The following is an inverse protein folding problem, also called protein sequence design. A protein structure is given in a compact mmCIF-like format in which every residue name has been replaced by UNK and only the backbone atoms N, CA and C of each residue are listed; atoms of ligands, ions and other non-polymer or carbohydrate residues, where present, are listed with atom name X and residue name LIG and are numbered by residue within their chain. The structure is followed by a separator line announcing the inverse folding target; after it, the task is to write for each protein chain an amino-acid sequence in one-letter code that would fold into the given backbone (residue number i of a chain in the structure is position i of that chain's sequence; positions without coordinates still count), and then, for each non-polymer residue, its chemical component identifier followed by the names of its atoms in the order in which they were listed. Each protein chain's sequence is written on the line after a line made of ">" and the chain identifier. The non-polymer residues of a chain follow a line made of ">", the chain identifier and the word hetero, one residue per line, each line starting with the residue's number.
data_IF_098324461802
#
_entry.id   IF_098324461802
#
_cell.length_a   1.000
_cell.length_b   1.000
_cell.length_c   1.000
_cell.angle_alpha   90.00
_cell.angle_beta   90.00
_cell.angle_gamma   90.00
#
_symmetry.space_group_name_H-M   'P 1'
#
loop_
_entity.id
_entity.type
_entity.pdbx_description
1 polymer ?
#
# COMPACT_ATOMS: atom_id res chain seq x y z
N UNK A 1 28.98 -4.35 -14.01
CA UNK A 1 27.49 -3.55 -13.24
C UNK A 1 26.22 -3.37 -14.30
N UNK A 2 25.22 -4.05 -13.79
CA UNK A 2 24.43 -4.37 -15.06
C UNK A 2 23.06 -3.68 -13.82
N UNK A 3 22.40 -2.51 -14.95
CA UNK A 3 21.19 -1.19 -13.87
C UNK A 3 19.85 -2.01 -14.13
N UNK A 4 19.40 -2.55 -13.40
CA UNK A 4 17.88 -3.82 -14.08
C UNK A 4 17.29 -2.37 -13.44
N UNK A 5 15.76 -2.65 -14.47
CA UNK A 5 14.51 -2.31 -13.41
C UNK A 5 13.71 -3.21 -13.67
N UNK A 6 12.92 -3.25 -12.41
CA UNK A 6 11.63 -3.70 -12.45
C UNK A 6 10.04 -2.85 -12.05
N UNK A 7 9.11 -3.13 -12.84
CA UNK A 7 7.69 -2.73 -12.32
C UNK A 7 7.17 -3.42 -11.64
N UNK A 8 6.59 -2.56 -10.35
CA UNK A 8 6.08 -3.82 -9.47
C UNK A 8 4.70 -3.17 -9.00
N UNK A 9 3.64 -3.86 -9.25
CA UNK A 9 2.25 -3.87 -8.46
C UNK A 9 2.14 -4.09 -7.16
N UNK A 10 1.30 -3.28 -6.82
CA UNK A 10 0.69 -3.42 -4.93
C UNK A 10 1.67 -2.27 -4.05
N UNK A 11 2.83 -1.84 -4.44
CA UNK A 11 3.25 -0.42 -3.92
C UNK A 11 2.21 1.04 -3.81
N UNK A 12 1.17 0.90 -3.04
CA UNK A 12 0.51 1.96 -2.47
C UNK A 12 1.34 2.99 -2.05
N UNK A 13 1.77 2.46 -1.01
CA UNK A 13 2.83 3.55 0.03
C UNK A 13 4.03 3.37 -0.03
N UNK A 14 4.64 4.42 0.66
CA UNK A 14 5.78 4.76 0.74
C UNK A 14 6.78 3.99 1.88
N UNK A 15 6.00 3.07 2.34
CA UNK A 15 6.54 1.93 3.53
C UNK A 15 6.55 1.22 2.65
N UNK A 16 6.10 1.09 1.80
CA UNK A 16 6.07 -0.33 0.79
C UNK A 16 7.36 -0.23 0.32
N UNK A 17 7.39 1.12 -0.42
CA UNK A 17 9.01 1.15 -1.27
C UNK A 17 10.10 1.06 -0.16
N UNK A 18 10.13 1.18 1.37
CA UNK A 18 11.12 1.02 1.97
C UNK A 18 11.38 -0.79 2.02
N UNK A 19 10.08 -1.45 2.48
CA UNK A 19 10.33 -2.57 2.53
C UNK A 19 10.90 -3.72 1.36
N UNK A 20 10.82 -2.95 0.25
CA UNK A 20 10.99 -3.71 -0.89
C UNK A 20 12.58 -3.18 -1.00
N UNK A 21 13.19 -1.95 -0.89
CA UNK A 21 14.81 -1.36 -0.99
C UNK A 21 15.23 -2.06 -0.11
N UNK A 22 15.02 -2.21 1.22
CA UNK A 22 15.75 -2.99 2.33
C UNK A 22 15.81 -4.35 1.85
N UNK A 23 14.68 -5.21 1.46
CA UNK A 23 15.22 -6.05 0.65
C UNK A 23 16.26 -6.26 -0.40
N UNK A 24 15.88 -6.01 -1.40
CA UNK A 24 16.92 -5.76 -2.62
C UNK A 24 18.87 -5.61 -1.85
N UNK A 25 18.61 -4.36 -0.98
CA UNK A 25 19.78 -3.92 -0.33
C UNK A 25 20.65 -4.90 0.49
N UNK A 26 19.84 -6.14 1.55
CA UNK A 26 19.85 -7.02 1.93
C UNK A 26 20.10 -8.24 1.01
N UNK A 27 19.81 -8.49 -0.11
CA UNK A 27 20.13 -9.59 -1.59
C UNK A 27 21.85 -9.00 -2.02
N UNK A 28 22.20 -7.50 -1.59
CA UNK A 28 23.43 -6.96 -2.37
C UNK A 28 23.41 -6.09 -2.96
N UNK A 29 21.92 -5.71 -3.27
CA UNK A 29 22.11 -4.99 -4.50
C UNK A 29 22.41 -3.68 -4.06
N UNK A 30 23.26 -2.58 -5.15
CA UNK A 30 23.63 -0.94 -5.13
C UNK A 30 22.49 -0.51 -5.95
N UNK A 31 22.98 0.75 -5.11
CA UNK A 31 22.32 1.92 -5.71
C UNK A 31 20.82 1.51 -6.46
N UNK A 32 19.69 1.28 -5.09
CA UNK A 32 18.55 0.55 -4.73
C UNK A 32 17.48 1.72 -5.00
N UNK A 33 16.89 2.25 -6.05
CA UNK A 33 15.86 2.64 -6.36
C UNK A 33 14.79 2.42 -5.95
N UNK A 34 13.70 2.60 -5.52
CA UNK A 34 12.70 2.22 -5.54
C UNK A 34 11.34 3.25 -5.59
N UNK A 35 11.08 3.75 -6.42
CA UNK A 35 9.66 4.72 -6.69
C UNK A 35 8.03 3.88 -6.63
N UNK A 36 7.46 4.19 -5.07
CA UNK A 36 6.33 3.78 -5.04
C UNK A 36 5.00 4.45 -5.98
N UNK A 37 5.42 5.65 -6.37
CA UNK A 37 4.78 6.88 -7.28
C UNK A 37 4.20 6.10 -8.63
N UNK A 38 5.17 5.17 -9.64
CA UNK A 38 5.03 5.13 -10.26
C UNK A 38 5.25 3.38 -10.36
N UNK A 39 5.57 2.48 -9.41
CA UNK A 39 6.08 1.35 -9.62
C UNK A 39 7.24 0.78 -9.88
N UNK A 40 8.27 1.87 -10.27
CA UNK A 40 9.73 1.39 -10.47
C UNK A 40 10.42 1.26 -9.71
N UNK A 41 11.25 0.04 -10.12
CA UNK A 41 11.99 -0.60 -8.66
C UNK A 41 13.85 -0.58 -10.21
N UNK A 42 14.45 0.91 -9.38
CA UNK A 42 16.21 0.51 -10.49
C UNK A 42 16.94 0.07 -9.28
N UNK A 43 17.63 -0.86 -9.62
CA UNK A 43 18.91 -0.98 -8.66
C UNK A 43 20.41 -2.30 -9.82
N UNK A 44 21.46 -1.54 -8.80
CA UNK A 44 22.54 -2.08 -9.65
C UNK A 44 22.91 -3.45 -9.19
N UNK A 45 22.87 -5.01 -9.97
CA UNK A 45 23.24 -5.86 -9.94
C UNK A 45 24.68 -6.11 -9.85
N UNK A 46 25.72 -6.54 -8.84
CA UNK A 46 26.80 -6.75 -8.93
C UNK A 46 26.82 -8.56 -9.11
N UNK A 47 26.67 -9.27 -9.95
CA UNK A 47 26.85 -10.66 -10.19
C UNK A 47 25.84 -11.43 -11.07
N UNK A 48 25.88 -12.37 -11.72
CA UNK A 48 25.01 -13.20 -12.42
C UNK A 48 23.62 -13.32 -11.44
N UNK A 49 22.76 -12.40 -11.09
CA UNK A 49 21.37 -12.69 -10.43
C UNK A 49 20.41 -13.00 -11.35
N UNK A 50 19.91 -14.03 -11.83
CA UNK A 50 18.63 -14.36 -12.04
C UNK A 50 17.44 -13.04 -11.84
N UNK A 51 16.99 -12.80 -12.93
CA UNK A 51 15.87 -11.48 -12.85
C UNK A 51 14.66 -12.32 -12.08
N UNK A 52 14.02 -13.36 -12.08
CA UNK A 52 13.63 -14.52 -11.55
C UNK A 52 13.55 -14.75 -9.82
N UNK A 53 14.41 -14.87 -9.59
CA UNK A 53 14.57 -14.90 -8.35
C UNK A 53 14.52 -13.90 -7.52
N UNK A 54 15.16 -12.67 -7.74
CA UNK A 54 14.39 -11.23 -7.37
C UNK A 54 13.07 -11.10 -6.88
N UNK A 55 12.04 -11.51 -8.26
CA UNK A 55 11.31 -11.22 -8.75
C UNK A 55 9.86 -12.32 -7.99
N UNK A 56 10.52 -13.27 -7.60
CA UNK A 56 10.03 -14.44 -6.48
C UNK A 56 10.07 -13.98 -5.45
N UNK A 57 11.26 -13.08 -4.78
CA UNK A 57 11.43 -12.62 -3.70
C UNK A 57 10.47 -11.32 -3.18
N UNK A 58 10.28 -10.52 -4.19
CA UNK A 58 9.41 -9.88 -4.12
C UNK A 58 7.77 -10.07 -4.08
N UNK A 59 7.40 -11.19 -4.79
CA UNK A 59 6.29 -11.85 -4.60
C UNK A 59 6.18 -13.23 -3.73
N UNK A 60 7.42 -13.06 -2.40
CA UNK A 60 7.37 -13.65 -1.39
C UNK A 60 7.08 -12.17 -0.72
N UNK A 61 7.02 -10.72 -0.55
CA UNK A 61 6.84 -9.70 -0.14
C UNK A 61 5.68 -9.29 -0.37
N UNK A 62 4.94 -9.75 -1.39
CA UNK A 62 3.26 -9.53 -1.52
C UNK A 62 2.97 -8.68 -2.39
N UNK A 63 4.12 -8.54 -3.38
CA UNK A 63 4.35 -7.65 -4.47
C UNK A 63 4.00 -8.38 -5.77
N UNK A 64 3.91 -7.74 -6.56
CA UNK A 64 3.62 -8.19 -7.99
C UNK A 64 4.68 -7.59 -8.96
N UNK A 65 5.71 -8.70 -9.46
CA UNK A 65 6.48 -7.84 -10.66
C UNK A 65 5.85 -8.27 -12.11
N UNK A 66 5.49 -6.97 -12.83
CA UNK A 66 5.21 -7.05 -13.90
C UNK A 66 6.41 -6.81 -14.73
N UNK A 67 6.69 -7.83 -15.90
CA UNK A 67 7.46 -8.15 -16.33
C UNK A 67 8.14 -9.63 -16.73
N UNK A 68 7.18 -10.57 -15.78
CA UNK A 68 7.86 -12.22 -16.01
C UNK A 68 6.22 -12.22 -17.11
N UNK A 69 6.45 -12.95 -18.39
CA UNK A 69 5.51 -13.26 -18.91
C UNK A 69 4.68 -15.04 -18.34
N UNK A 70 4.06 -14.76 -17.05
CA UNK A 70 3.23 -15.42 -16.25
C UNK A 70 2.10 -15.26 -16.93
N UNK A 71 1.46 -16.29 -17.75
CA UNK A 71 0.25 -15.72 -18.66
C UNK A 71 -0.54 -15.68 -17.16
N UNK A 72 -1.33 -14.22 -18.02
CA UNK A 72 -2.45 -14.10 -17.42
C UNK A 72 -3.87 -14.52 -16.89
N UNK A 73 -3.73 -14.74 -15.22
CA UNK A 73 -5.34 -15.18 -14.81
C UNK A 73 -5.38 -13.69 -14.70
N UNK A 74 -6.06 -12.77 -15.66
CA UNK A 74 -6.96 -11.36 -15.38
C UNK A 74 -8.05 -12.19 -14.12
N UNK A 75 -7.51 -12.32 -13.16
CA UNK A 75 -8.30 -13.00 -11.76
C UNK A 75 -9.13 -11.74 -11.28
N UNK A 76 -10.59 -11.83 -11.64
CA UNK A 76 -11.27 -11.38 -10.65
C UNK A 76 -11.59 -9.38 -9.61
N UNK A 77 -11.90 -8.66 -10.24
CA UNK A 77 -12.00 -7.23 -9.31
C UNK A 77 -12.24 -7.70 -8.03
N UNK A 78 -11.72 -7.67 -7.23
CA UNK A 78 -11.71 -8.18 -5.98
C UNK A 78 -12.82 -7.22 -5.55
N UNK A 79 -13.96 -7.43 -4.43
CA UNK A 79 -15.00 -6.82 -3.92
C UNK A 79 -15.08 -5.68 -3.49
N UNK A 80 -13.24 -5.27 -2.78
CA UNK A 80 -13.12 -4.32 -2.08
C UNK A 80 -11.39 -4.28 -2.15
N UNK A 81 -11.32 -3.59 -3.70
CA UNK A 81 -10.12 -3.26 -3.87
C UNK A 81 -9.11 -2.43 -3.63
N UNK A 82 -9.73 -1.08 -2.73
CA UNK A 82 -9.43 0.12 -2.66
C UNK A 82 -9.74 0.61 -0.87
N UNK A 83 -8.64 0.93 -0.40
CA UNK A 83 -8.78 1.15 1.11
C UNK A 83 -10.35 2.14 1.61
N UNK A 84 -10.31 2.99 0.72
CA UNK A 84 -11.88 3.59 1.03
C UNK A 84 -12.94 2.39 0.76
N UNK A 85 -12.76 1.60 0.43
CA UNK A 85 -13.86 0.70 -0.18
C UNK A 85 -13.85 -0.31 1.29
N UNK A 86 -12.89 -0.93 1.94
CA UNK A 86 -12.76 -1.29 3.51
C UNK A 86 -13.25 -0.49 4.58
N UNK A 87 -12.63 1.00 4.23
CA UNK A 87 -13.11 1.66 5.24
C UNK A 87 -14.85 1.77 5.21
N UNK A 88 -15.38 1.52 4.05
CA UNK A 88 -16.84 2.32 4.12
C UNK A 88 -17.68 1.01 4.43
N UNK A 89 -16.69 -0.63 4.25
CA UNK A 89 -17.41 -1.45 4.86
C UNK A 89 -17.74 -1.39 6.01
N UNK A 90 -16.60 -1.41 7.01
CA UNK A 90 -16.05 -1.42 8.62
C UNK A 90 -16.80 -0.48 8.61
N UNK A 91 -17.19 1.22 8.48
CA UNK A 91 -17.68 2.01 8.97
C UNK A 91 -19.35 1.75 9.67
N UNK A 92 -20.11 1.36 8.92
CA UNK A 92 -21.38 1.09 9.64
C UNK A 92 -21.55 0.22 10.87
N UNK A 93 -20.50 -1.23 11.00
CA UNK A 93 -20.30 -1.78 11.86
C UNK A 93 -19.21 -1.44 13.37
N UNK A 94 -18.44 -0.54 12.80
CA UNK A 94 -17.75 0.42 13.48
C UNK A 94 -18.29 1.63 14.44
N UNK A 95 -19.16 1.97 14.05
CA UNK A 95 -20.23 2.89 13.99
C UNK A 95 -21.18 2.89 15.53
N UNK A 96 -21.53 1.59 15.18
CA UNK A 96 -22.94 1.02 15.64
C UNK A 96 -21.88 0.17 16.80
N UNK A 97 -20.92 0.00 17.04
CA UNK A 97 -20.32 -0.65 18.39
C UNK A 97 -19.96 0.50 19.14
N UNK A 98 -19.62 1.92 18.41
CA UNK A 98 -19.19 3.60 19.02
C UNK A 98 -20.28 3.41 19.72
N UNK A 99 -21.38 3.49 19.23
CA UNK A 99 -23.17 3.94 19.86
C UNK A 99 -23.27 3.47 21.55
N UNK A 100 -22.44 2.17 21.60
CA UNK A 100 -22.72 1.25 23.09
C UNK A 100 -22.07 2.41 23.67
N UNK A 101 -20.65 3.40 23.57
CA UNK A 101 -19.97 4.19 24.56
C UNK A 101 -20.87 5.46 24.85
N UNK A 102 -22.21 5.49 24.31
CA UNK A 102 -22.89 6.72 24.56
C UNK A 102 -23.75 7.14 25.78
N UNK A 103 -22.87 7.71 26.81
CA UNK A 103 -24.26 7.33 28.08
C UNK A 103 -25.36 8.04 27.45
N UNK A 104 -26.82 7.64 27.54
CA UNK A 104 -27.87 7.95 27.44
C UNK A 104 -28.92 6.92 26.28
N UNK A 105 -27.82 6.16 25.06
CA UNK A 105 -28.42 5.41 24.31
C UNK A 105 -28.14 3.72 24.58
N UNK A 106 -28.91 3.29 26.32
CA UNK A 106 -28.58 1.96 27.35
C UNK A 106 -29.57 1.25 25.66
N UNK A 107 -29.03 0.58 24.80
CA UNK A 107 -30.08 -0.23 24.22
C UNK A 107 -29.59 -1.23 24.80
N UNK A 108 -30.08 -2.08 25.92
CA UNK A 108 -30.25 -3.31 26.68
C UNK A 108 -29.51 -4.46 25.39
N UNK A 109 -29.74 -4.27 24.13
CA UNK A 109 -29.57 -5.61 23.40
C UNK A 109 -28.02 -5.62 22.73
N UNK A 110 -27.97 -4.35 22.74
CA UNK A 110 -25.97 -4.11 22.65
C UNK A 110 -25.12 -4.17 23.57
N UNK A 111 -25.33 -4.09 25.23
CA UNK A 111 -24.96 -4.90 25.97
C UNK A 111 -24.75 -6.55 26.11
N UNK A 112 -25.05 -7.23 25.17
CA UNK A 112 -25.11 -8.60 24.95
C UNK A 112 -23.83 -8.98 24.30
N UNK A 113 -22.55 -9.50 24.86
CA UNK A 113 -21.34 -9.65 24.59
C UNK A 113 -20.70 -10.88 23.24
N UNK A 114 -21.78 -11.72 22.96
CA UNK A 114 -22.24 -12.28 21.45
C UNK A 114 -22.76 -11.40 20.33
N UNK A 115 -23.18 -10.37 20.53
CA UNK A 115 -23.51 -9.53 19.90
C UNK A 115 -22.79 -7.98 18.87
N UNK A 116 -21.53 -7.62 20.38
CA UNK A 116 -20.74 -7.21 19.90
C UNK A 116 -18.91 -7.81 19.29
N UNK A 117 -19.27 -9.24 19.66
CA UNK A 117 -18.29 -10.25 19.04
C UNK A 117 -19.27 -10.66 17.03
N UNK A 118 -20.51 -10.20 17.46
CA UNK A 118 -20.59 -11.07 15.79
C UNK A 118 -20.65 -9.55 15.05
N UNK A 119 -20.87 -8.37 15.52
CA UNK A 119 -20.37 -7.39 14.97
C UNK A 119 -19.17 -6.71 14.65
N UNK A 120 -17.79 -7.19 15.29
CA UNK A 120 -16.30 -7.13 15.56
C UNK A 120 -16.16 -8.50 14.30
N UNK A 121 -16.41 -9.35 14.27
CA UNK A 121 -16.25 -10.32 13.23
C UNK A 121 -15.75 -9.91 11.77
N UNK A 122 -16.84 -9.17 11.39
CA UNK A 122 -16.45 -8.86 9.83
C UNK A 122 -15.77 -7.98 9.16
N UNK A 123 -15.08 -6.78 10.46
CA UNK A 123 -14.22 -6.19 10.67
C UNK A 123 -12.86 -6.64 11.00
N UNK A 124 -13.23 -7.34 12.00
CA UNK A 124 -11.64 -8.05 11.51
C UNK A 124 -10.89 -9.26 10.83
N UNK A 125 -12.25 -9.87 10.60
CA UNK A 125 -12.00 -10.39 8.74
C UNK A 125 -11.50 -9.31 7.88
N UNK A 126 -11.98 -8.62 7.78
CA UNK A 126 -11.41 -7.58 7.09
C UNK A 126 -9.91 -7.14 6.81
N UNK A 127 -10.11 -6.53 8.27
CA UNK A 127 -8.78 -6.00 8.45
C UNK A 127 -7.48 -7.31 8.45
N UNK A 128 -7.27 -8.43 9.05
CA UNK A 128 -6.75 -9.46 9.27
C UNK A 128 -6.16 -9.97 7.75
N UNK A 129 -7.29 -9.67 6.68
CA UNK A 129 -6.93 -10.49 5.54
C UNK A 129 -6.08 -9.38 5.02
N UNK A 130 -6.05 -8.32 4.91
CA UNK A 130 -5.03 -7.12 4.61
C UNK A 130 -3.86 -7.01 5.86
N UNK A 131 -4.45 -6.32 7.16
CA UNK A 131 -3.22 -6.23 7.41
C UNK A 131 -2.18 -7.43 8.41
N UNK A 132 -3.11 -8.68 8.56
CA UNK A 132 -2.39 -9.87 9.10
C UNK A 132 -1.86 -10.55 8.02
N UNK A 133 -2.08 -10.74 6.79
CA UNK A 133 -1.40 -11.45 5.70
C UNK A 133 -0.23 -10.65 5.43
N UNK A 134 -0.03 -9.45 5.50
CA UNK A 134 1.37 -8.51 5.47
C UNK A 134 2.20 -8.63 6.40
N UNK A 135 1.24 -8.48 7.77
CA UNK A 135 2.27 -8.65 9.01
C UNK A 135 2.48 -9.78 9.11
N UNK A 136 2.29 -11.04 8.70
CA UNK A 136 2.88 -12.91 8.39
C UNK A 136 4.07 -12.83 7.50
N UNK A 137 3.68 -12.05 6.65
CA UNK A 137 5.06 -12.26 5.46
C UNK A 137 6.42 -10.88 5.98
N UNK A 138 5.91 -10.00 6.40
CA UNK A 138 6.76 -9.44 6.78
C UNK A 138 7.56 -9.96 8.05
N UNK A 139 6.87 -10.18 9.21
CA UNK A 139 7.82 -11.13 9.53
C UNK A 139 8.74 -12.10 9.75
N UNK A 140 8.25 -13.48 8.50
CA UNK A 140 8.87 -14.54 8.49
C UNK A 140 10.26 -13.37 7.42
N UNK A 141 10.28 -12.63 6.49
CA UNK A 141 11.05 -12.04 6.12
C UNK A 141 12.32 -11.08 6.40
N UNK A 142 11.80 -10.90 8.13
CA UNK A 142 12.45 -10.56 9.11
C UNK A 142 12.47 -8.93 8.93
N UNK A 143 11.59 -8.19 8.29
CA UNK A 143 11.53 -6.85 7.79
C UNK A 143 10.27 -6.56 8.45
N UNK A 144 9.73 -5.88 9.74
CA UNK A 144 8.93 -5.53 10.49
C UNK A 144 8.27 -4.46 9.35
N UNK A 145 6.97 -3.91 9.09
CA UNK A 145 6.70 -2.73 8.87
C UNK A 145 5.36 -2.07 9.49
N UNK A 146 4.62 -1.55 9.21
CA UNK A 146 3.54 -1.05 9.99
C UNK A 146 2.24 -1.58 9.91
N UNK A 147 2.13 -2.89 9.22
CA UNK A 147 1.14 -3.95 9.57
C UNK A 147 1.26 -4.85 10.49
N UNK A 148 2.51 -5.29 11.32
CA UNK A 148 3.32 -5.89 11.95
C UNK A 148 2.18 -5.27 13.41
N UNK A 149 2.44 -4.30 13.58
CA UNK A 149 2.00 -3.36 14.69
C UNK A 149 0.79 -3.12 14.87
N UNK A 150 -0.06 -2.89 13.37
CA UNK A 150 -1.34 -2.57 13.49
C UNK A 150 -2.36 -4.23 13.75
N UNK A 151 -1.67 -4.96 13.19
CA UNK A 151 -2.19 -6.74 13.15
C UNK A 151 -1.99 -7.27 14.90
N UNK A 152 -1.07 -7.09 15.42
CA UNK A 152 -0.53 -7.44 16.84
C UNK A 152 -1.88 -6.55 17.78
N UNK A 153 -1.80 -5.42 17.51
CA UNK A 153 -2.59 -4.61 18.39
C UNK A 153 -4.05 -4.70 17.92
N UNK A 154 -4.73 -5.06 17.08
CA UNK A 154 -5.65 -5.42 16.54
C UNK A 154 -6.11 -7.43 17.24
N UNK A 155 -4.89 -7.87 16.87
CA UNK A 155 -5.30 -9.40 17.74
C UNK A 155 -5.19 -9.45 19.36
N UNK A 156 -4.30 -8.50 20.24
CA UNK A 156 -4.25 -8.53 21.20
C UNK A 156 -5.60 -8.26 21.91
N UNK A 157 -6.35 -6.74 21.39
CA UNK A 157 -7.51 -6.48 21.72
C UNK A 157 -8.38 -7.31 21.30
N UNK A 158 -8.61 -8.20 20.00
CA UNK A 158 -9.49 -9.22 19.58
C UNK A 158 -9.81 -10.51 21.02
N UNK A 159 -8.36 -10.93 21.28
CA UNK A 159 -8.55 -12.03 21.81
C UNK A 159 -8.96 -11.57 23.42
N UNK A 160 -8.16 -10.63 23.72
CA UNK A 160 -8.57 -10.12 25.01
C UNK A 160 -10.43 -10.26 25.16
N UNK A 161 -10.75 -9.60 24.24
CA UNK A 161 -12.34 -9.75 24.16
C UNK A 161 -12.91 -10.73 24.33
N UNK A 162 -12.46 -12.12 23.20
CA UNK A 162 -13.37 -13.04 23.36
C UNK A 162 -12.67 -13.67 24.45
N UNK A 163 -11.72 -13.79 25.27
CA UNK A 163 -11.39 -14.65 26.46
C UNK A 163 -12.26 -13.93 27.45
N UNK A 164 -12.41 -12.32 27.59
CA UNK A 164 -13.71 -12.08 28.38
C UNK A 164 -15.08 -12.58 28.20
N UNK A 165 -15.66 -12.67 27.07
CA UNK A 165 -16.56 -13.48 26.90
C UNK A 165 -17.11 -14.75 27.15
N UNK A 166 -15.94 -15.70 27.22
CA UNK A 166 -16.02 -16.95 27.06
C UNK A 166 -15.61 -17.49 28.81
N UNK A 167 -15.50 -16.58 29.64
CA UNK A 167 -15.08 -16.61 31.40
C UNK A 167 -16.44 -15.82 32.02
N UNK A 168 -18.02 -15.48 31.21
CA UNK A 168 -18.70 -14.81 31.64
C UNK A 168 -18.24 -13.61 32.15
N UNK A 169 -17.02 -12.76 32.26
CA UNK A 169 -16.64 -11.21 32.59
C UNK A 169 -16.40 -10.65 31.76
N UNK A 170 -17.13 -10.45 31.10
CA UNK A 170 -17.35 -9.73 29.72
C UNK A 170 -17.48 -8.08 30.17
N UNK A 171 -18.33 -8.00 31.46
CA UNK A 171 -18.15 -6.05 31.67
C UNK A 171 -16.71 -5.94 32.04
N UNK A 172 -16.09 -6.71 32.38
CA UNK A 172 -14.49 -6.16 32.73
C UNK A 172 -13.40 -5.83 31.45
N UNK A 173 -13.61 -6.75 30.62
CA UNK A 173 -12.80 -7.59 29.67
C UNK A 173 -12.99 -6.89 28.15
N UNK A 174 -14.78 -6.24 27.81
CA UNK A 174 -14.97 -5.97 26.52
C UNK A 174 -14.12 -4.85 25.66
N UNK A 175 -13.48 -5.38 24.78
CA UNK A 175 -12.87 -4.34 23.77
C UNK A 175 -13.06 -4.36 22.68
N UNK A 176 -14.19 -5.15 21.89
CA UNK A 176 -14.32 -5.19 20.75
C UNK A 176 -14.85 -4.34 19.95
N UNK A 177 -14.59 -2.84 20.49
CA UNK A 177 -15.20 -1.32 20.03
C UNK A 177 -13.91 -1.00 19.69
N UNK A 178 -12.31 -1.11 20.18
CA UNK A 178 -11.10 -0.71 20.31
C UNK A 178 -10.49 -1.89 19.34
N UNK A 179 -10.80 -3.16 18.95
CA UNK A 179 -10.05 -3.31 18.16
C UNK A 179 -11.14 -2.93 16.20
N UNK A 180 -11.92 -3.16 16.75
CA UNK A 180 -13.19 -2.48 15.00
C UNK A 180 -12.63 -0.60 15.06
N UNK A 181 -12.20 -0.04 16.11
CA UNK A 181 -11.94 1.39 15.97
C UNK A 181 -10.57 1.15 15.22
N UNK A 182 -9.39 0.43 15.84
CA UNK A 182 -7.93 0.41 15.16
C UNK A 182 -7.88 0.21 13.72
N UNK A 183 -8.64 -0.87 13.43
CA UNK A 183 -8.48 -1.32 12.20
C UNK A 183 -9.32 -0.46 11.32
N UNK A 184 -10.68 0.29 11.56
CA UNK A 184 -11.49 1.23 11.07
C UNK A 184 -10.39 2.47 10.52
N UNK A 185 -9.99 2.97 11.62
CA UNK A 185 -9.40 4.34 11.45
C UNK A 185 -8.02 3.85 10.96
N UNK A 186 -7.35 2.82 11.38
CA UNK A 186 -6.17 2.63 10.08
C UNK A 186 -6.33 2.82 8.66
N UNK A 187 -7.58 2.22 8.51
CA UNK A 187 -7.86 2.13 6.90
C UNK A 187 -8.07 3.41 6.32
N UNK A 188 -8.79 4.76 6.90
CA UNK A 188 -8.96 5.93 7.01
C UNK A 188 -7.46 6.73 6.41
N UNK A 189 -6.59 6.77 7.61
CA UNK A 189 -5.50 6.72 7.91
C UNK A 189 -4.45 6.47 6.32
N UNK A 190 -4.88 5.46 5.85
CA UNK A 190 -4.34 5.00 4.63
C UNK A 190 -4.78 5.57 3.33
N UNK A 191 -6.37 6.10 3.11
CA UNK A 191 -6.77 6.49 2.19
C UNK A 191 -6.72 8.15 2.16
N UNK A 192 -6.25 8.62 3.24
CA UNK A 192 -5.95 9.51 3.58
C UNK A 192 -4.19 10.18 2.99
N UNK A 193 -3.53 9.06 2.95
CA UNK A 193 -2.63 9.07 2.74
C UNK A 193 -2.04 8.77 1.41
N UNK A 194 -2.95 7.92 0.83
CA UNK A 194 -2.83 7.74 -0.89
C UNK A 194 -3.68 8.77 -1.39
N UNK A 195 -4.57 9.57 -1.00
CA UNK A 195 -4.90 10.72 -1.68
C UNK A 195 -3.82 11.52 -1.94
N UNK A 196 -3.44 12.12 -0.65
CA UNK A 196 -2.39 13.45 -0.52
C UNK A 196 -1.14 12.82 -1.73
N UNK A 197 -0.62 11.66 -1.45
CA UNK A 197 0.32 11.42 -2.71
C UNK A 197 0.07 12.02 -3.67
N UNK A 198 -1.21 11.34 -3.94
CA UNK A 198 -1.62 10.79 -5.96
C UNK A 198 -1.95 12.65 -5.79
N UNK A 199 -2.29 13.20 -5.25
CA UNK A 199 -2.67 15.02 -5.48
C UNK A 199 -1.57 15.54 -5.89
N UNK A 200 0.10 15.31 -4.82
CA UNK A 200 1.30 15.62 -5.24
C UNK A 200 1.79 15.15 -5.91
N UNK A 201 1.64 14.07 -6.54
CA UNK A 201 2.38 13.64 -7.82
C UNK A 201 1.21 14.16 -9.39
N UNK A 202 0.35 14.31 -8.64
CA UNK A 202 -0.99 14.89 -10.26
C UNK A 202 0.15 16.29 -10.28
N UNK A 203 0.16 17.07 -9.74
CA UNK A 203 1.04 18.54 -9.29
C UNK A 203 2.01 18.12 -10.22
N UNK A 204 3.40 17.62 -9.47
CA UNK A 204 4.51 17.07 -10.09
C UNK A 204 4.14 16.91 -11.69
N UNK A 205 3.49 15.63 -11.75
CA UNK A 205 3.17 15.16 -13.69
C UNK A 205 2.52 16.40 -14.27
N UNK A 206 1.90 17.65 -13.79
CA UNK A 206 1.65 18.62 -14.46
C UNK A 206 2.81 19.86 -14.65
N UNK A 207 3.32 19.94 -13.53
CA UNK A 207 4.96 20.91 -14.15
C UNK A 207 5.79 20.32 -15.03
N UNK A 208 6.22 19.00 -14.96
CA UNK A 208 6.90 17.80 -16.25
C UNK A 208 6.76 18.30 -17.17
N UNK A 209 4.90 17.79 -17.45
CA UNK A 209 4.17 17.55 -18.93
C UNK A 209 4.30 19.76 -19.32
N UNK A 210 4.69 20.50 -18.34
CA UNK A 210 4.20 21.84 -18.89
C UNK A 210 5.78 22.41 -19.29
N UNK A 211 6.95 21.92 -18.67
CA UNK A 211 8.32 22.01 -18.85
C UNK A 211 8.42 21.99 -20.79
N UNK A 212 8.79 23.11 -21.16
CA UNK A 212 8.97 22.90 -22.70
C UNK A 212 10.53 22.42 -22.99
N UNK A 213 10.04 21.50 -23.65
CA UNK A 213 11.27 20.67 -23.94
C UNK A 213 11.84 21.20 -25.69
N UNK A 214 13.29 21.86 -25.39
CA UNK A 214 14.02 22.69 -26.12
C UNK A 214 14.96 21.84 -27.42
N UNK A 215 15.14 21.80 -28.73
CA UNK A 215 15.84 21.19 -29.49
C UNK A 215 16.60 22.15 -30.00
N UNK A 216 17.86 21.49 -30.95
CA UNK A 216 18.87 22.41 -31.15
C UNK A 216 18.44 22.09 -33.01
N UNK A 217 17.75 23.27 -33.77
CA UNK A 217 17.01 23.29 -34.93
C UNK A 217 18.88 23.47 -35.91
N UNK A 218 19.24 22.54 -36.75
CA UNK A 218 20.79 22.90 -37.48
C UNK A 218 19.97 23.83 -39.11
N UNK A 219 20.25 24.69 -39.34
CA UNK A 219 19.89 25.64 -41.03
C UNK A 219 21.25 26.07 -41.67
N UNK A 220 21.28 25.57 -42.56
CA UNK A 220 22.17 26.15 -43.77
C UNK A 220 21.66 27.40 -43.93
N UNK A 221 22.75 28.18 -43.85
CA UNK A 221 22.73 29.38 -44.91
C UNK A 221 23.40 29.88 -46.45
N UNK A 222 22.77 30.07 -47.17
CA UNK A 222 23.27 30.24 -48.46
C UNK A 222 25.02 30.31 -49.13
N UNK A 223 25.63 30.27 -47.73
CA UNK A 223 26.76 30.25 -48.19
C UNK A 223 26.99 29.07 -47.15
N UNK A 224 26.50 28.31 -46.90
CA UNK A 224 26.66 27.02 -46.54
C UNK A 224 27.57 26.77 -45.11
N UNK A 225 27.20 27.92 -44.21
CA UNK A 225 27.26 28.50 -42.85
C UNK A 225 26.28 27.90 -42.11
N UNK A 226 26.78 26.57 -40.53
CA UNK A 226 26.09 25.97 -39.77
C UNK A 226 25.31 27.12 -38.54
N UNK A 227 23.95 27.71 -38.85
CA UNK A 227 23.02 28.32 -38.17
C UNK A 227 22.66 27.42 -36.84
N UNK A 228 22.60 27.36 -35.46
CA UNK A 228 21.68 26.83 -34.57
C UNK A 228 20.92 27.21 -34.09
N UNK A 229 19.68 26.92 -33.45
CA UNK A 229 18.14 27.70 -33.54
C UNK A 229 17.48 26.89 -32.44
N UNK A 230 17.72 27.55 -31.52
CA UNK A 230 17.18 26.92 -30.23
C UNK A 230 15.66 26.80 -30.51
N UNK A 231 14.87 25.64 -30.71
CA UNK A 231 13.41 25.83 -31.27
C UNK A 231 12.55 24.97 -30.40
N UNK A 232 11.43 24.98 -30.19
CA UNK A 232 10.69 24.19 -29.39
C UNK A 232 10.60 22.61 -29.76
N UNK A 233 10.81 21.56 -28.87
CA UNK A 233 10.16 20.25 -29.65
C UNK A 233 9.29 19.86 -30.23
N UNK A 234 8.11 20.75 -29.76
CA UNK A 234 7.24 20.70 -30.55
C UNK A 234 6.59 21.02 -31.94
N UNK A 235 7.63 22.09 -31.98
CA UNK A 235 7.64 22.51 -33.98
C UNK A 235 8.40 21.81 -34.32
N UNK A 236 9.31 20.66 -33.94
CA UNK A 236 9.97 19.96 -34.77
C UNK A 236 9.03 18.69 -34.78
N UNK A 237 7.72 17.93 -34.46
CA UNK A 237 6.99 17.06 -34.90
C UNK A 237 6.55 17.84 -36.16
N UNK A 238 7.02 17.19 -37.62
CA UNK A 238 6.17 16.69 -38.44
C UNK A 238 5.97 15.37 -38.52
#
# INVERSE_FOLDING_TARGET
>A
MEKIQLKVDGMDCSNCALTIRKYLEKKGMQDVKVNFATGDVSFDANGNYKASDLATGIHDLGYEVAGEQTLATKGKRHFLSTHLQRFLFCLPFTAVLMLHMIPGLQLHWLMNPWLQLALTIPVFVVGMSFFGKSAWKSIRNGIPNMNVLIAIGALASFVYSLYGTLTGQAADYMFYETTATILTLVFLGNYMEDASVQSTQRALNKLVKSQKVMANMIAYDDQHQEQIFAVESDQLRT
#
